data_IF_334155976002
#
_entry.id   IF_334155976002
#
_cell.length_a   1.000
_cell.length_b   1.000
_cell.length_c   1.000
_cell.angle_alpha   90.00
_cell.angle_beta   90.00
_cell.angle_gamma   90.00
#
_symmetry.space_group_name_H-M   'P 1'
#
loop_
_entity.id
_entity.type
_entity.pdbx_description
1 polymer ?
#
# COMPACT_ATOMS: atom_id res chain seq x y z
N UNK A 1 -9.79 -12.16 1.40
CA UNK A 1 -9.00 -12.07 0.27
C UNK A 1 -9.82 -11.09 -0.42
N UNK A 2 -9.83 -9.49 -0.65
CA UNK A 2 -10.78 -8.67 -1.61
C UNK A 2 -10.69 -9.46 -2.83
N UNK A 3 -11.43 -9.59 -3.23
CA UNK A 3 -11.04 -10.15 -5.20
C UNK A 3 -11.04 -8.97 -6.10
N UNK A 4 -9.68 -8.17 -6.47
CA UNK A 4 -9.58 -7.35 -7.03
C UNK A 4 -10.20 -7.47 -8.39
N UNK A 5 -10.93 -8.51 -8.69
CA UNK A 5 -10.97 -9.24 -10.36
C UNK A 5 -12.57 -8.92 -10.87
N UNK A 6 -12.79 -7.76 -10.52
CA UNK A 6 -13.67 -6.76 -11.64
C UNK A 6 -13.69 -5.48 -11.87
N UNK A 7 -12.47 -4.90 -11.84
CA UNK A 7 -12.56 -3.60 -12.54
C UNK A 7 -10.95 -3.83 -13.39
N UNK A 8 -10.06 -4.36 -13.64
CA UNK A 8 -8.65 -4.38 -13.93
C UNK A 8 -8.37 -5.25 -14.62
N UNK A 9 -8.56 -4.83 -16.49
CA UNK A 9 -7.59 -5.96 -17.47
C UNK A 9 -6.07 -6.40 -16.57
N UNK A 10 -6.07 -7.21 -16.66
CA UNK A 10 -4.54 -7.86 -16.50
C UNK A 10 -3.48 -7.06 -15.93
N UNK A 11 -3.53 -6.42 -14.48
CA UNK A 11 -2.61 -5.94 -14.00
C UNK A 11 -1.39 -6.70 -13.65
N UNK A 12 0.36 -6.48 -13.76
CA UNK A 12 1.21 -7.26 -13.08
C UNK A 12 1.23 -6.72 -11.53
N UNK A 13 0.96 -7.64 -11.07
CA UNK A 13 1.15 -7.20 -9.36
C UNK A 13 2.72 -7.83 -9.19
N UNK A 14 3.78 -7.45 -9.05
CA UNK A 14 5.12 -8.13 -8.63
C UNK A 14 5.70 -8.22 -7.23
N UNK A 15 5.16 -9.16 -6.49
CA UNK A 15 5.26 -9.63 -5.27
C UNK A 15 7.54 -10.03 -5.16
N UNK A 16 8.00 -8.61 -4.37
CA UNK A 16 9.63 -9.10 -4.46
C UNK A 16 10.12 -10.22 -3.53
N UNK A 17 9.20 -11.00 -2.59
CA UNK A 17 9.92 -12.29 -2.00
C UNK A 17 9.89 -13.21 -2.93
N UNK A 18 8.52 -13.68 -3.88
CA UNK A 18 8.51 -14.49 -4.33
C UNK A 18 9.33 -14.36 -6.12
N UNK A 19 10.21 -13.02 -6.17
CA UNK A 19 11.12 -12.77 -7.29
C UNK A 19 12.43 -13.05 -6.27
N UNK A 20 12.70 -13.15 -5.56
CA UNK A 20 13.92 -12.96 -4.56
C UNK A 20 14.37 -14.28 -4.53
N UNK A 21 13.11 -15.23 -4.23
CA UNK A 21 13.14 -16.94 -4.21
C UNK A 21 14.07 -17.34 -5.30
N UNK A 22 13.09 -16.86 -6.50
CA UNK A 22 13.62 -17.43 -7.90
C UNK A 22 14.81 -17.09 -8.42
N UNK A 23 15.34 -15.64 -8.02
CA UNK A 23 16.97 -15.07 -8.29
C UNK A 23 17.41 -16.33 -7.27
N UNK A 24 17.31 -16.00 -6.00
CA UNK A 24 18.27 -17.35 -5.19
C UNK A 24 18.78 -18.22 -5.86
N UNK A 25 17.51 -19.02 -6.42
CA UNK A 25 17.39 -20.75 -7.21
C UNK A 25 18.34 -20.35 -8.27
N UNK A 26 17.80 -19.31 -9.47
CA UNK A 26 18.50 -19.76 -10.78
C UNK A 26 20.09 -19.27 -10.97
N UNK A 27 19.94 -17.83 -9.88
CA UNK A 27 21.81 -17.55 -9.61
C UNK A 27 22.23 -17.64 -9.02
N UNK A 28 22.12 -19.19 -7.97
CA UNK A 28 22.93 -19.31 -6.97
C UNK A 28 23.04 -18.47 -5.99
N UNK A 29 22.97 -17.41 -5.27
CA UNK A 29 23.10 -16.57 -4.71
C UNK A 29 22.43 -16.83 -3.44
N UNK A 30 23.09 -16.15 -2.64
CA UNK A 30 22.34 -15.94 -0.77
C UNK A 30 21.21 -15.15 -1.18
N UNK A 31 20.05 -15.89 -0.09
CA UNK A 31 18.75 -14.61 -0.55
C UNK A 31 18.84 -13.22 0.01
N UNK A 32 19.86 -13.03 1.01
CA UNK A 32 19.65 -11.53 0.89
C UNK A 32 20.45 -10.79 -0.28
N UNK A 33 21.50 -11.89 -1.17
CA UNK A 33 21.96 -10.97 -1.96
C UNK A 33 20.68 -10.66 -3.02
N UNK A 34 20.08 -11.91 -3.58
CA UNK A 34 18.85 -11.90 -4.07
C UNK A 34 17.71 -11.22 -3.57
N UNK A 35 17.56 -10.74 -2.77
CA UNK A 35 16.06 -9.54 -2.01
C UNK A 35 16.73 -8.19 -2.72
N UNK A 36 17.67 -8.16 -2.63
CA UNK A 36 18.72 -6.75 -2.96
C UNK A 36 18.03 -6.77 -4.57
N UNK A 37 18.28 -7.93 -5.15
CA UNK A 37 18.42 -7.65 -6.57
C UNK A 37 17.17 -7.99 -7.00
N UNK A 38 16.18 -8.32 -6.12
CA UNK A 38 14.81 -8.40 -6.60
C UNK A 38 14.03 -6.64 -6.78
N UNK A 39 14.57 -6.36 -5.50
CA UNK A 39 14.22 -4.79 -5.19
C UNK A 39 14.85 -3.89 -6.32
N UNK A 40 15.73 -3.76 -7.09
CA UNK A 40 16.26 -3.29 -7.92
C UNK A 40 15.86 -3.71 -9.14
N UNK A 41 16.02 -5.03 -9.29
CA UNK A 41 14.97 -5.47 -10.73
C UNK A 41 13.54 -5.01 -10.88
N UNK A 42 12.94 -5.18 -10.12
CA UNK A 42 11.45 -4.67 -9.95
C UNK A 42 11.40 -3.14 -9.98
N UNK A 43 12.21 -2.27 -9.14
CA UNK A 43 12.20 -0.91 -9.82
C UNK A 43 12.50 -0.40 -11.14
N UNK A 44 13.23 -1.42 -11.77
CA UNK A 44 13.92 -1.39 -13.11
C UNK A 44 12.78 -1.24 -13.85
N UNK A 45 12.36 -2.67 -13.70
CA UNK A 45 11.01 -3.30 -14.74
C UNK A 45 9.72 -1.80 -14.67
N UNK A 46 9.65 -1.36 -13.12
CA UNK A 46 8.38 -0.32 -13.23
C UNK A 46 8.51 1.01 -13.95
N UNK A 47 9.85 1.42 -14.02
CA UNK A 47 10.31 2.57 -14.39
C UNK A 47 10.00 2.23 -16.39
N UNK A 48 10.84 1.03 -16.55
CA UNK A 48 10.39 0.76 -18.02
C UNK A 48 9.13 0.66 -18.45
N UNK A 49 8.33 -0.23 -17.90
CA UNK A 49 6.68 -0.23 -17.79
C UNK A 49 6.04 0.65 -18.28
N UNK A 50 6.01 1.87 -16.96
CA UNK A 50 5.85 3.89 -16.93
C UNK A 50 6.52 4.22 -18.28
N UNK A 51 7.18 3.69 -19.10
CA UNK A 51 8.00 4.44 -20.14
C UNK A 51 7.32 3.43 -21.60
N UNK A 52 6.88 2.45 -21.58
CA UNK A 52 5.81 1.55 -22.41
C UNK A 52 4.76 1.80 -22.24
N UNK A 53 4.28 2.82 -21.46
CA UNK A 53 2.62 3.15 -21.48
C UNK A 53 2.13 1.87 -20.67
N UNK A 54 2.59 0.99 -20.21
CA UNK A 54 2.03 -0.22 -19.44
C UNK A 54 1.18 -0.19 -17.96
N UNK A 55 0.16 -0.17 -17.97
CA UNK A 55 -0.05 -0.11 -16.73
C UNK A 55 0.06 -1.54 -15.59
N UNK A 56 0.53 -1.04 -14.45
CA UNK A 56 1.93 -1.65 -13.53
C UNK A 56 1.01 -1.54 -12.16
N UNK A 57 1.20 -2.66 -11.24
CA UNK A 57 0.69 -2.40 -9.60
C UNK A 57 1.88 -3.20 -8.65
N UNK A 58 1.68 -2.17 -8.03
CA UNK A 58 2.77 -2.25 -6.89
C UNK A 58 2.43 -2.40 -5.13
N UNK A 59 2.29 -3.89 -4.95
CA UNK A 59 2.16 -4.02 -3.14
C UNK A 59 3.15 -3.36 -2.31
N UNK A 60 2.89 -2.31 -1.43
CA UNK A 60 4.19 -2.15 -0.34
C UNK A 60 3.05 -1.88 1.58
N UNK A 61 4.01 -2.12 2.03
CA UNK A 61 3.69 -1.67 3.78
C UNK A 61 3.65 -0.63 3.56
N UNK A 62 4.09 0.39 2.55
CA UNK A 62 4.32 2.15 2.81
C UNK A 62 4.47 2.37 3.73
N UNK A 63 5.70 2.08 4.31
CA UNK A 63 6.13 2.48 5.47
C UNK A 63 8.03 2.97 5.01
N UNK A 64 7.77 3.76 3.79
CA UNK A 64 8.90 4.55 3.03
C UNK A 64 8.67 5.69 1.77
N UNK A 65 8.92 6.35 1.79
CA UNK A 65 8.78 7.38 0.77
C UNK A 65 9.16 6.54 -1.08
N UNK A 66 9.76 5.60 -0.96
CA UNK A 66 10.18 4.92 -2.03
C UNK A 66 9.55 5.56 -3.27
N UNK A 67 8.29 5.12 -3.04
CA UNK A 67 7.77 4.98 -4.67
C UNK A 67 7.18 6.31 -4.86
N UNK A 68 7.23 7.40 -4.65
CA UNK A 68 7.05 8.88 -4.69
C UNK A 68 7.46 8.77 -6.03
N UNK A 69 8.69 9.15 -6.45
CA UNK A 69 9.32 9.55 -7.37
C UNK A 69 8.83 8.62 -8.79
N UNK A 70 8.24 7.44 -8.27
CA UNK A 70 7.42 6.40 -9.52
C UNK A 70 6.02 7.17 -9.42
N UNK A 71 5.33 7.01 -8.92
CA UNK A 71 4.16 8.05 -9.20
C UNK A 71 4.26 8.99 -10.17
N UNK A 72 5.53 10.33 -9.04
CA UNK A 72 5.55 11.51 -10.34
C UNK A 72 5.70 11.48 -11.41
N UNK A 73 6.52 10.44 -11.67
CA UNK A 73 6.93 9.96 -12.80
C UNK A 73 5.57 9.56 -14.06
N UNK A 74 4.99 8.61 -13.58
CA UNK A 74 3.76 7.79 -14.04
C UNK A 74 3.13 9.37 -14.33
N UNK A 75 2.82 10.03 -13.27
CA UNK A 75 1.66 11.14 -13.59
C UNK A 75 2.42 12.50 -14.80
N UNK A 76 3.53 12.39 -14.92
CA UNK A 76 4.16 13.58 -15.65
C UNK A 76 4.20 12.31 -16.95
N UNK A 77 3.89 11.10 -17.60
CA UNK A 77 3.76 10.43 -18.53
C UNK A 77 2.21 9.89 -19.18
N UNK A 78 1.34 10.78 -17.98
CA UNK A 78 -0.07 10.73 -18.08
C UNK A 78 -0.45 9.82 -17.53
N UNK A 79 -0.75 8.69 -16.75
CA UNK A 79 -1.11 7.87 -15.78
C UNK A 79 -1.91 8.66 -14.49
N UNK A 80 -3.13 7.64 -14.83
CA UNK A 80 -3.65 7.93 -13.65
C UNK A 80 -3.20 6.77 -12.50
N UNK A 81 -3.27 7.47 -11.38
CA UNK A 81 -3.09 6.47 -10.18
C UNK A 81 -4.60 6.46 -8.89
N UNK A 82 -4.39 5.17 -9.05
CA UNK A 82 -5.13 4.51 -8.50
C UNK A 82 -4.41 3.99 -7.17
N UNK A 83 -4.89 3.96 -5.85
CA UNK A 83 -4.39 3.49 -4.70
C UNK A 83 -5.75 2.94 -3.95
N UNK A 84 -5.42 1.74 -3.18
CA UNK A 84 -5.98 0.73 -2.29
C UNK A 84 -5.17 1.04 -1.43
N UNK A 85 -5.67 1.63 -0.11
CA UNK A 85 -4.85 1.32 1.27
C UNK A 85 -5.81 0.38 2.32
N UNK A 86 -5.42 -0.58 2.51
CA UNK A 86 -5.81 -1.11 3.74
C UNK A 86 -4.73 -1.23 4.76
N UNK A 87 -5.56 -1.33 6.16
CA UNK A 87 -5.01 -1.35 7.39
C UNK A 87 -5.73 -1.93 8.30
N UNK A 88 -5.26 -1.94 9.45
CA UNK A 88 -5.58 -3.12 10.76
C UNK A 88 -5.42 -1.99 12.14
N UNK A 89 -6.98 -1.26 12.69
CA UNK A 89 -6.70 -0.04 13.62
C UNK A 89 -6.08 0.01 14.76
N UNK A 90 -5.21 -1.09 14.66
CA UNK A 90 -4.93 -1.11 16.19
C UNK A 90 -3.17 -2.28 15.37
N UNK A 91 -2.25 -1.52 15.96
CA UNK A 91 -0.99 -1.96 15.57
C UNK A 91 -0.23 -3.57 15.78
N UNK A 92 -0.70 -4.12 17.26
CA UNK A 92 -0.59 -4.93 17.61
C UNK A 92 -1.65 -6.61 16.89
N UNK A 93 -2.35 -5.61 16.47
CA UNK A 93 -3.38 -6.86 15.47
C UNK A 93 -2.47 -7.21 14.46
N UNK A 94 -1.61 -6.36 14.22
CA UNK A 94 -0.36 -6.74 12.91
C UNK A 94 0.47 -7.67 13.77
N UNK A 95 1.01 -7.18 14.50
CA UNK A 95 1.99 -8.42 15.38
C UNK A 95 1.48 -9.47 15.46
N UNK A 96 0.27 -10.10 15.88
CA UNK A 96 -0.59 -11.24 15.97
C UNK A 96 -0.57 -11.79 14.72
N UNK A 97 -0.98 -10.70 13.31
CA UNK A 97 -1.11 -11.27 11.85
C UNK A 97 0.60 -11.99 11.54
N UNK A 98 1.23 -11.55 12.29
CA UNK A 98 2.71 -11.62 11.97
C UNK A 98 3.58 -13.15 12.84
N UNK A 99 2.54 -12.73 14.11
CA UNK A 99 2.71 -14.35 15.02
C UNK A 99 2.53 -15.51 14.50
N UNK A 100 0.98 -15.49 13.83
CA UNK A 100 0.52 -16.48 13.00
C UNK A 100 1.47 -16.79 11.83
N UNK A 101 1.56 -16.24 11.14
CA UNK A 101 2.42 -16.47 9.99
C UNK A 101 3.67 -16.86 10.22
N UNK A 102 4.77 -16.34 10.74
CA UNK A 102 5.65 -16.97 11.41
C UNK A 102 5.45 -18.83 12.11
N UNK A 103 4.31 -18.50 12.69
CA UNK A 103 3.58 -20.39 13.10
C UNK A 103 4.04 -21.10 11.69
N UNK A 104 3.23 -20.58 10.72
CA UNK A 104 3.06 -21.17 9.53
C UNK A 104 4.45 -21.58 8.24
N UNK A 105 5.56 -20.75 8.97
CA UNK A 105 6.84 -20.96 8.42
C UNK A 105 6.99 -19.53 7.55
N UNK A 106 6.31 -18.54 8.06
CA UNK A 106 6.87 -16.92 7.15
C UNK A 106 7.95 -16.32 8.00
N UNK A 107 8.85 -15.31 7.42
CA UNK A 107 9.50 -14.56 8.35
C UNK A 107 9.10 -13.84 9.39
N UNK A 108 10.13 -13.65 10.57
CA UNK A 108 9.99 -13.15 11.70
C UNK A 108 10.49 -11.90 11.33
N UNK A 109 9.11 -10.20 11.91
CA UNK A 109 10.17 -9.16 12.07
C UNK A 109 9.59 -8.72 13.08
N UNK A 110 10.83 -8.16 14.17
CA UNK A 110 10.66 -7.64 15.42
C UNK A 110 9.20 -6.32 15.36
N UNK A 111 8.25 -6.70 16.57
CA UNK A 111 7.62 -6.48 16.93
C UNK A 111 7.48 -4.75 17.30
N UNK A 112 8.79 -3.93 17.59
CA UNK A 112 8.87 -2.92 17.74
C UNK A 112 8.97 -2.51 15.68
N UNK A 113 9.49 -3.25 15.19
CA UNK A 113 9.46 -2.82 13.80
C UNK A 113 8.07 -2.74 12.89
N UNK A 114 7.49 -3.71 13.83
CA UNK A 114 5.74 -3.93 12.91
C UNK A 114 5.52 -2.41 13.55
N UNK A 115 5.11 -2.10 15.00
CA UNK A 115 4.54 -0.91 15.41
C UNK A 115 4.42 0.31 14.02
N UNK A 116 6.04 0.36 14.18
CA UNK A 116 6.70 1.48 14.02
C UNK A 116 6.47 1.71 12.28
N UNK A 117 6.39 0.33 11.48
CA UNK A 117 5.89 0.80 9.97
C UNK A 117 4.37 1.13 9.88
N UNK A 118 3.80 0.67 10.75
CA UNK A 118 2.51 1.19 11.10
C UNK A 118 1.93 2.32 11.08
N UNK A 119 2.65 3.34 12.12
CA UNK A 119 2.73 4.45 12.06
C UNK A 119 3.26 5.36 10.40
N UNK A 120 4.36 4.60 10.68
CA UNK A 120 4.95 5.26 8.78
C UNK A 120 4.27 5.21 7.89
N UNK A 121 3.27 3.77 7.88
CA UNK A 121 2.54 3.72 6.72
C UNK A 121 1.35 4.85 6.60
N UNK A 122 0.84 5.51 7.92
CA UNK A 122 -0.42 6.53 7.90
C UNK A 122 0.62 8.00 7.58
N UNK A 123 1.73 7.82 8.29
CA UNK A 123 2.45 8.90 7.46
C UNK A 123 2.97 9.01 5.95
N UNK A 124 3.35 8.10 5.21
CA UNK A 124 3.20 8.07 4.03
C UNK A 124 2.28 8.29 3.37
N UNK A 125 1.20 7.84 3.76
CA UNK A 125 0.00 7.72 3.08
C UNK A 125 -0.92 9.41 2.63
N UNK A 126 -0.79 9.92 3.34
CA UNK A 126 -0.93 11.14 3.36
C UNK A 126 -0.50 11.99 2.06
N UNK A 127 0.63 11.47 2.11
CA UNK A 127 1.25 12.17 0.65
C UNK A 127 0.38 11.35 -0.60
N UNK A 128 0.35 10.10 -0.51
CA UNK A 128 -0.27 9.40 -1.83
C UNK A 128 -1.79 9.53 -2.52
N UNK A 129 -2.50 9.71 -0.90
CA UNK A 129 -3.87 9.91 -0.81
C UNK A 129 -3.85 11.25 -1.46
N UNK A 130 -2.99 12.61 -1.43
CA UNK A 130 -3.08 13.73 -2.21
C UNK A 130 -2.59 13.76 -3.60
N UNK A 131 -1.30 12.45 -4.14
CA UNK A 131 -1.47 12.70 -5.37
C UNK A 131 -2.36 11.35 -6.66
N UNK A 132 -2.35 10.52 -5.87
CA UNK A 132 -3.67 9.87 -6.12
C UNK A 132 -4.90 10.15 -7.03
N UNK A 133 -4.90 9.98 -8.24
CA UNK A 133 -6.77 10.16 -8.73
C UNK A 133 -7.76 9.27 -7.79
N UNK A 134 -7.42 8.36 -7.58
CA UNK A 134 -8.59 7.22 -7.18
C UNK A 134 -7.85 6.64 -6.00
N UNK A 135 -8.88 6.86 -4.71
CA UNK A 135 -8.30 5.89 -3.62
C UNK A 135 -9.46 5.41 -2.71
N UNK A 136 -9.24 3.91 -2.63
CA UNK A 136 -10.36 3.13 -1.48
C UNK A 136 -9.24 2.60 0.16
N UNK A 137 -10.06 2.93 0.87
CA UNK A 137 -9.80 2.96 2.04
C UNK A 137 -10.13 2.06 2.77
N UNK A 138 -9.92 1.04 3.41
CA UNK A 138 -10.17 -0.23 4.02
C UNK A 138 -9.52 -0.48 5.10
N UNK A 139 -10.51 -1.04 6.26
CA UNK A 139 -10.27 -1.52 7.67
C UNK A 139 -10.42 -3.07 7.92
N UNK A 140 -9.45 -3.64 7.64
CA UNK A 140 -9.27 -5.08 8.07
C UNK A 140 -9.54 -5.76 9.51
N UNK A 141 -9.50 -4.92 10.28
CA UNK A 141 -9.41 -5.59 11.53
C UNK A 141 -10.62 -6.59 12.13
N UNK A 142 -11.71 -6.51 11.19
CA UNK A 142 -12.69 -7.54 11.74
C UNK A 142 -12.55 -8.61 10.70
N UNK A 143 -13.72 -9.35 10.61
CA UNK A 143 -13.88 -10.56 10.20
C UNK A 143 -13.96 -10.24 8.58
N UNK A 144 -14.54 -9.55 7.98
CA UNK A 144 -15.05 -8.59 6.63
C UNK A 144 -14.12 -7.55 6.70
N UNK A 145 -13.49 -7.11 5.28
CA UNK A 145 -13.15 -5.75 5.43
C UNK A 145 -13.75 -4.70 5.29
N UNK A 146 -13.75 -3.66 5.84
CA UNK A 146 -14.95 -2.46 5.79
C UNK A 146 -14.15 -1.13 5.15
N UNK A 147 -15.18 -0.99 4.07
CA UNK A 147 -14.63 0.24 3.12
C UNK A 147 -14.98 1.89 4.50
N UNK A 148 -13.88 2.55 4.77
CA UNK A 148 -13.73 3.61 5.39
C UNK A 148 -13.58 5.19 4.37
N UNK A 149 -12.86 5.36 3.71
CA UNK A 149 -12.99 6.21 2.69
C UNK A 149 -13.23 6.17 0.98
N UNK A 150 -13.06 6.96 0.24
CA UNK A 150 -12.91 7.20 -1.43
C UNK A 150 -12.94 8.25 -1.30
N UNK A 151 -11.56 8.40 -2.40
CA UNK A 151 -11.02 9.52 -3.07
C UNK A 151 -11.45 9.38 -5.07
N UNK A 152 -12.20 10.42 -5.36
CA UNK A 152 -12.51 10.81 -6.77
C UNK A 152 -11.88 12.07 -6.91
N UNK A 153 -10.68 12.31 -7.52
CA UNK A 153 -10.14 13.32 -8.22
C UNK A 153 -10.16 13.92 -6.57
N UNK A 154 -11.01 15.45 -6.34
CA UNK A 154 -10.94 16.24 -5.19
C UNK A 154 -11.66 15.70 -4.49
N UNK A 155 -12.83 14.81 -4.28
CA UNK A 155 -13.96 14.64 -3.49
C UNK A 155 -14.04 13.79 -2.70
N UNK A 156 -14.00 13.52 -1.46
CA UNK A 156 -13.86 12.67 -0.58
C UNK A 156 -15.29 12.14 -0.01
N UNK A 157 -15.51 11.20 0.17
CA UNK A 157 -16.65 10.20 0.62
C UNK A 157 -15.88 9.27 2.15
N UNK A 158 -16.75 9.71 3.00
CA UNK A 158 -16.46 8.63 4.07
C UNK A 158 -17.81 8.01 4.31
N UNK A 159 -17.48 6.13 4.29
CA UNK A 159 -18.74 5.31 4.90
C UNK A 159 -18.92 5.21 6.67
N UNK A 160 -17.99 5.62 7.13
CA UNK A 160 -17.80 5.38 8.43
C UNK A 160 -16.77 6.37 9.31
N UNK A 161 -16.76 6.46 10.42
CA UNK A 161 -16.14 7.46 11.42
C UNK A 161 -14.00 6.86 11.65
N UNK A 162 -13.01 7.93 10.62
CA UNK A 162 -12.01 7.44 10.56
C UNK A 162 -11.57 6.97 11.95
N UNK A 163 -10.23 6.29 11.89
CA UNK A 163 -9.28 6.26 12.93
C UNK A 163 -8.69 7.55 13.20
N UNK A 164 -8.00 7.82 14.54
CA UNK A 164 -7.07 8.92 14.60
C UNK A 164 -6.10 9.20 13.87
N UNK A 165 -5.32 8.12 13.51
CA UNK A 165 -4.17 8.01 12.96
C UNK A 165 -4.63 8.28 11.38
N UNK A 166 -5.77 7.91 11.18
CA UNK A 166 -6.42 8.03 9.50
C UNK A 166 -6.57 10.07 9.23
N UNK A 167 -7.51 9.75 10.31
CA UNK A 167 -8.12 11.36 10.37
C UNK A 167 -6.92 12.27 10.42
N UNK A 168 -5.29 12.07 11.14
CA UNK A 168 -4.63 12.96 11.02
C UNK A 168 -3.54 12.84 9.70
N UNK A 169 -3.76 11.70 8.95
CA UNK A 169 -3.21 11.21 7.67
C UNK A 169 -4.04 12.30 6.47
N UNK A 170 -5.93 12.46 6.54
CA UNK A 170 -6.22 13.22 5.81
C UNK A 170 -5.95 14.59 6.26
N UNK A 171 -6.10 15.15 7.34
CA UNK A 171 -5.54 16.42 7.48
C UNK A 171 -4.35 16.84 7.16
N UNK A 172 -3.08 16.17 7.14
CA UNK A 172 -1.82 16.22 6.88
C UNK A 172 -1.81 16.25 5.36
N UNK A 173 -2.60 16.07 4.56
CA UNK A 173 -2.69 15.80 2.87
C UNK A 173 -3.45 16.75 2.53
N UNK A 174 -4.84 17.54 2.84
CA UNK A 174 -5.11 18.37 2.47
C UNK A 174 -5.39 19.61 4.03
N UNK A 175 -4.90 20.07 4.51
CA UNK A 175 -4.63 21.03 5.53
C UNK A 175 -5.62 21.20 6.19
N UNK A 176 -6.86 21.09 6.18
CA UNK A 176 -8.08 21.57 6.97
C UNK A 176 -8.51 20.04 8.12
N UNK A 177 -9.37 20.53 8.71
CA UNK A 177 -10.09 19.36 9.93
C UNK A 177 -11.43 18.64 8.66
N UNK A 178 -11.35 17.79 9.03
CA UNK A 178 -12.32 16.98 8.95
C UNK A 178 -13.76 17.36 9.29
N UNK A 179 -14.68 17.97 8.87
CA UNK A 179 -15.82 17.54 9.40
C UNK A 179 -16.29 16.70 8.97
N UNK A 180 -17.30 15.42 10.06
CA UNK A 180 -17.53 14.24 9.96
C UNK A 180 -18.88 15.16 9.87
N UNK A 181 -19.76 14.69 8.73
CA UNK A 181 -20.90 14.65 8.73
C UNK A 181 -21.76 13.24 8.48
N UNK A 182 -22.38 12.47 9.72
CA UNK A 182 -23.27 11.87 9.36
C UNK A 182 -24.03 11.50 8.76
N UNK A 183 -24.04 10.89 7.19
CA UNK A 183 -24.80 10.85 6.58
C UNK A 183 -26.40 9.63 6.32
N UNK A 184 -26.50 9.65 7.88
CA UNK A 184 -27.83 8.58 8.38
C UNK A 184 -28.96 9.59 8.92
N UNK A 185 -29.28 11.03 8.32
CA UNK A 185 -30.69 11.73 8.33
C UNK A 185 -31.38 11.90 7.18
#
# INVERSE_FOLDING_TARGET
>A
MVKAEETVGSVWIINPDLLAVRISEHESIGLTDANRLAVERIEAWLYASVDAHQTVGVETVLSTPKYRKLVETAKANGFSIRMLFVYLDDPDLNVERVRVRVATGGHAVPEDKIRARWIRSFDNFAWFLREADTVDVFDNSGAEPRRILTKEGAELTFFEEPIPALAEAVRSAFGHDLTWTDQDD
#
